data_IF_823706778719
#
_entry.id   IF_823706778719
#
_cell.length_a   1.000
_cell.length_b   1.000
_cell.length_c   1.000
_cell.angle_alpha   90.00
_cell.angle_beta   90.00
_cell.angle_gamma   90.00
#
_symmetry.space_group_name_H-M   'P 1'
#
loop_
_entity.id
_entity.type
_entity.pdbx_description
1 polymer ?
#
# COMPACT_ATOMS: atom_id res chain seq x y z
N UNK A 1 38.56 -52.60 76.56
CA UNK A 1 38.27 -51.83 76.29
C UNK A 1 37.78 -51.12 74.52
N UNK A 2 36.21 -51.03 74.21
CA UNK A 2 36.21 -51.43 72.96
C UNK A 2 36.60 -49.53 72.34
N UNK A 3 37.07 -49.62 71.43
CA UNK A 3 37.84 -48.79 70.45
C UNK A 3 36.83 -48.18 69.45
N UNK A 4 36.51 -46.32 69.76
CA UNK A 4 35.24 -46.22 68.96
C UNK A 4 35.81 -44.85 67.63
N UNK A 5 35.68 -45.67 66.43
CA UNK A 5 35.90 -44.87 65.46
C UNK A 5 34.97 -44.03 65.34
N UNK A 6 35.37 -42.84 64.99
CA UNK A 6 34.56 -41.51 64.38
C UNK A 6 33.65 -41.79 62.94
N UNK A 7 32.68 -41.67 62.52
CA UNK A 7 31.99 -41.34 61.32
C UNK A 7 32.20 -40.24 60.63
N UNK A 8 32.90 -40.38 60.14
CA UNK A 8 33.31 -38.76 58.93
C UNK A 8 31.87 -38.81 58.39
N UNK A 9 31.21 -37.94 58.54
CA UNK A 9 29.79 -37.03 57.30
C UNK A 9 30.59 -36.25 56.74
N UNK A 10 30.98 -36.78 55.51
CA UNK A 10 30.58 -36.06 54.12
C UNK A 10 29.31 -35.03 53.74
N UNK A 11 29.99 -33.44 53.64
CA UNK A 11 28.61 -33.47 53.28
C UNK A 11 28.19 -32.94 51.52
N UNK A 12 27.19 -33.38 51.45
CA UNK A 12 26.68 -33.49 50.21
C UNK A 12 26.16 -32.12 49.99
N UNK A 13 27.19 -31.63 48.59
CA UNK A 13 27.14 -29.96 47.74
C UNK A 13 26.05 -30.49 46.90
N UNK A 14 25.06 -29.47 47.13
CA UNK A 14 23.48 -29.81 45.90
C UNK A 14 24.09 -28.69 45.15
N UNK A 15 24.40 -29.00 44.13
CA UNK A 15 24.59 -28.29 42.79
C UNK A 15 23.47 -27.62 42.48
N UNK A 16 22.99 -25.94 42.32
CA UNK A 16 21.97 -25.67 41.98
C UNK A 16 22.30 -25.93 40.81
N UNK A 17 21.99 -25.99 39.54
CA UNK A 17 21.71 -25.68 38.03
C UNK A 17 20.89 -24.68 38.04
N UNK A 18 22.02 -23.50 37.55
CA UNK A 18 20.49 -22.50 37.04
C UNK A 18 20.44 -22.87 35.63
N UNK A 19 18.83 -23.06 35.56
CA UNK A 19 18.96 -22.84 33.80
C UNK A 19 18.88 -21.80 33.46
N UNK A 20 18.95 -21.21 32.65
CA UNK A 20 18.77 -19.99 31.76
C UNK A 20 17.57 -19.82 31.56
N UNK A 21 16.67 -18.88 32.11
CA UNK A 21 15.77 -18.55 31.73
C UNK A 21 15.45 -18.11 30.51
N UNK A 22 14.99 -18.38 28.43
CA UNK A 22 15.11 -17.20 27.80
C UNK A 22 14.00 -16.31 28.08
N UNK A 23 14.55 -15.10 28.49
CA UNK A 23 13.56 -13.91 28.59
C UNK A 23 13.26 -13.77 27.60
N UNK A 24 11.55 -14.24 27.42
CA UNK A 24 10.88 -13.90 26.08
C UNK A 24 10.90 -12.58 26.42
N UNK A 25 11.48 -11.34 25.68
CA UNK A 25 12.08 -9.81 25.02
C UNK A 25 10.08 -9.71 25.29
N UNK A 26 9.41 -8.82 26.17
CA UNK A 26 8.10 -8.44 25.51
C UNK A 26 8.76 -7.41 24.15
N UNK A 27 7.48 -7.79 23.57
CA UNK A 27 7.62 -7.04 21.78
C UNK A 27 7.07 -5.82 22.16
N UNK A 28 8.62 -4.87 21.72
CA UNK A 28 8.81 -3.17 21.21
C UNK A 28 7.87 -2.62 20.98
N UNK A 29 6.81 -2.93 20.29
CA UNK A 29 6.30 -2.51 19.53
C UNK A 29 4.40 -2.55 19.45
N UNK A 30 3.90 -2.08 18.81
CA UNK A 30 2.39 -2.19 18.72
C UNK A 30 2.21 -3.93 17.49
N UNK A 31 1.64 -4.53 18.18
CA UNK A 31 1.86 -6.02 17.81
C UNK A 31 1.01 -6.43 16.85
N UNK A 32 0.99 -7.12 15.94
CA UNK A 32 0.59 -7.12 14.36
C UNK A 32 0.88 -8.89 14.41
N UNK A 33 0.22 -9.64 13.55
CA UNK A 33 0.18 -11.68 13.51
C UNK A 33 0.35 -10.94 11.92
N UNK A 34 1.29 -11.54 10.83
CA UNK A 34 1.23 -12.16 9.64
C UNK A 34 1.13 -13.72 9.70
N UNK A 35 0.19 -14.44 8.94
CA UNK A 35 0.33 -15.69 8.61
C UNK A 35 0.07 -16.05 7.25
N UNK A 36 1.23 -16.91 6.99
CA UNK A 36 1.10 -17.39 5.54
C UNK A 36 0.83 -19.40 5.38
N UNK A 37 0.31 -19.45 4.76
CA UNK A 37 -0.66 -20.92 4.72
C UNK A 37 -1.51 -20.82 5.40
N UNK A 38 -2.30 -22.25 5.21
CA UNK A 38 -2.37 -23.16 4.41
C UNK A 38 -2.98 -22.46 3.05
N UNK A 39 -2.44 -23.74 2.24
CA UNK A 39 -2.65 -23.28 0.73
C UNK A 39 -1.91 -21.93 0.41
N UNK A 40 -2.82 -21.32 -0.54
CA UNK A 40 -2.25 -20.14 -1.41
C UNK A 40 -2.79 -18.80 -0.12
N UNK A 41 -2.89 -19.14 1.41
CA UNK A 41 -3.52 -17.56 1.54
C UNK A 41 -1.90 -16.91 2.45
N UNK A 42 -2.23 -15.69 2.41
CA UNK A 42 -1.65 -14.77 3.29
C UNK A 42 -2.39 -13.32 3.69
N UNK A 43 -1.97 -13.46 5.13
CA UNK A 43 -2.84 -11.86 5.71
C UNK A 43 -1.83 -11.48 7.01
N UNK A 44 -2.48 -9.95 7.06
CA UNK A 44 -1.55 -9.55 7.93
C UNK A 44 -2.78 -9.14 8.83
N UNK A 45 -2.80 -9.95 10.25
CA UNK A 45 -4.03 -8.62 11.25
C UNK A 45 -3.50 -7.76 12.38
N UNK A 46 -4.27 -7.15 12.99
CA UNK A 46 -3.97 -6.65 14.20
C UNK A 46 -4.24 -7.19 15.48
N UNK A 47 -4.18 -7.02 16.73
CA UNK A 47 -4.16 -7.68 18.20
C UNK A 47 -5.68 -8.29 18.16
N UNK A 48 -6.69 -7.83 17.26
CA UNK A 48 -7.89 -8.28 17.15
C UNK A 48 -8.60 -9.05 16.36
N UNK A 49 -8.02 -9.49 15.58
CA UNK A 49 -7.62 -10.41 13.90
C UNK A 49 -8.30 -9.71 13.15
N UNK A 50 -8.45 -8.24 13.10
CA UNK A 50 -8.90 -7.85 12.31
C UNK A 50 -7.75 -6.93 10.76
N UNK A 51 -8.23 -7.52 8.98
CA UNK A 51 -7.00 -7.29 8.70
C UNK A 51 -6.42 -5.73 8.62
N UNK A 52 -5.14 -5.43 8.51
CA UNK A 52 -4.43 -4.40 8.73
C UNK A 52 -5.01 -3.22 7.01
N UNK A 53 -5.25 -2.38 7.32
CA UNK A 53 -5.47 -1.76 6.02
C UNK A 53 -5.01 -0.49 6.34
N UNK A 54 -4.68 0.15 7.27
CA UNK A 54 -4.31 1.06 7.46
C UNK A 54 -3.70 1.99 9.11
N UNK A 55 -2.59 2.29 9.04
CA UNK A 55 -1.81 2.34 10.35
C UNK A 55 -1.42 3.75 10.88
N UNK A 56 -0.64 3.86 11.79
CA UNK A 56 0.30 5.04 11.98
C UNK A 56 1.39 4.97 12.41
N UNK A 57 2.44 5.84 11.83
CA UNK A 57 4.10 5.73 11.87
C UNK A 57 4.38 5.23 13.00
N UNK A 58 5.41 4.48 13.26
CA UNK A 58 5.79 4.12 14.59
C UNK A 58 6.33 2.92 14.77
N UNK A 59 6.51 2.09 15.98
CA UNK A 59 7.18 0.50 15.59
C UNK A 59 6.07 -0.53 16.30
N UNK A 60 6.63 -1.25 15.83
CA UNK A 60 5.51 -2.57 15.40
C UNK A 60 6.38 -4.04 15.93
N UNK A 61 5.69 -4.71 15.88
CA UNK A 61 6.02 -6.04 16.71
C UNK A 61 5.42 -7.32 15.60
N UNK A 62 6.23 -7.66 14.74
CA UNK A 62 5.58 -8.19 13.58
C UNK A 62 5.38 -10.01 13.86
N UNK A 63 4.78 -10.54 14.35
CA UNK A 63 4.61 -11.98 14.75
C UNK A 63 4.29 -12.87 13.23
N UNK A 64 5.16 -13.20 12.57
CA UNK A 64 4.92 -14.25 11.25
C UNK A 64 4.94 -15.78 11.43
N UNK A 65 3.86 -15.99 11.31
CA UNK A 65 3.27 -17.70 11.63
C UNK A 65 3.42 -18.33 10.43
N UNK A 66 4.46 -19.18 9.78
CA UNK A 66 4.07 -19.70 8.70
C UNK A 66 3.66 -21.33 8.92
N UNK A 67 2.23 -21.34 8.23
CA UNK A 67 1.36 -22.35 8.46
C UNK A 67 1.61 -23.45 7.48
N UNK A 68 2.64 -23.25 6.65
CA UNK A 68 2.80 -23.86 5.04
C UNK A 68 3.79 -24.95 5.39
N UNK A 69 3.70 -26.42 4.51
CA UNK A 69 5.07 -27.16 4.64
C UNK A 69 6.31 -26.54 4.48
N UNK A 70 7.03 -27.10 4.21
CA UNK A 70 8.57 -26.57 4.67
C UNK A 70 8.71 -26.29 3.17
N UNK A 71 9.48 -25.01 2.78
CA UNK A 71 10.03 -24.61 1.35
C UNK A 71 8.62 -24.13 1.06
N UNK A 72 7.21 -24.09 0.99
CA UNK A 72 6.67 -23.76 0.27
C UNK A 72 5.96 -22.29 0.01
N UNK A 73 6.07 -21.28 1.16
CA UNK A 73 5.96 -20.10 1.11
C UNK A 73 6.52 -18.97 1.93
N UNK A 74 7.22 -17.95 2.29
CA UNK A 74 6.82 -17.46 3.04
C UNK A 74 6.68 -15.53 2.92
N UNK A 75 6.91 -14.99 4.26
CA UNK A 75 6.03 -13.70 4.05
C UNK A 75 7.49 -13.05 3.78
N UNK A 76 7.08 -11.81 2.96
CA UNK A 76 8.34 -10.91 2.31
C UNK A 76 7.19 -9.41 2.69
N UNK A 77 7.55 -8.76 3.20
CA UNK A 77 7.00 -6.75 3.76
C UNK A 77 8.15 -6.05 2.70
N UNK A 78 7.44 -4.95 2.09
CA UNK A 78 7.91 -4.45 1.58
C UNK A 78 7.80 -3.08 1.48
N UNK A 79 8.61 -1.58 1.50
CA UNK A 79 8.07 -0.56 1.91
C UNK A 79 8.89 0.62 2.24
N UNK A 80 8.73 2.33 2.73
CA UNK A 80 9.72 2.71 3.21
C UNK A 80 10.53 2.35 4.41
N UNK A 81 11.62 2.25 3.88
CA UNK A 81 12.73 1.89 5.24
C UNK A 81 12.58 0.27 5.56
N UNK A 82 11.37 -0.41 5.05
CA UNK A 82 11.68 -2.13 5.38
C UNK A 82 11.67 -2.74 3.39
N UNK A 83 12.43 -3.65 3.88
CA UNK A 83 12.72 -5.02 2.78
C UNK A 83 13.23 -5.97 3.10
N UNK A 84 12.40 -7.23 3.97
CA UNK A 84 12.54 -8.11 4.76
C UNK A 84 11.88 -9.41 5.09
N UNK A 85 11.89 -11.04 4.25
CA UNK A 85 11.47 -11.76 3.84
C UNK A 85 11.80 -12.73 5.18
N UNK A 86 11.10 -13.45 5.44
CA UNK A 86 11.09 -14.74 6.09
C UNK A 86 11.53 -16.25 5.58
N UNK A 87 12.42 -17.09 5.98
CA UNK A 87 12.74 -17.96 5.32
C UNK A 87 11.77 -18.67 4.99
N UNK A 88 11.84 -19.86 3.84
CA UNK A 88 11.09 -20.82 3.54
C UNK A 88 10.37 -22.10 4.26
N UNK A 89 10.12 -21.55 5.29
CA UNK A 89 10.08 -23.08 6.80
C UNK A 89 8.49 -23.03 7.69
N UNK A 90 8.34 -24.10 8.15
CA UNK A 90 7.04 -24.30 8.99
C UNK A 90 7.94 -23.45 10.08
N UNK A 91 8.16 -22.05 10.81
CA UNK A 91 8.58 -21.54 11.81
C UNK A 91 7.61 -20.09 12.20
N UNK A 92 7.80 -20.26 12.99
CA UNK A 92 7.26 -18.74 13.63
C UNK A 92 8.21 -17.80 14.10
N UNK A 93 8.44 -16.67 13.64
CA UNK A 93 9.54 -15.83 13.65
C UNK A 93 9.22 -14.14 13.95
N UNK A 94 9.46 -13.39 15.27
CA UNK A 94 9.36 -11.82 15.07
C UNK A 94 9.79 -11.26 14.60
N UNK A 95 9.20 -9.99 14.23
CA UNK A 95 10.27 -9.02 13.44
C UNK A 95 9.75 -7.57 14.24
N UNK A 96 10.69 -6.84 14.85
CA UNK A 96 10.80 -5.70 15.45
C UNK A 96 11.09 -4.54 14.29
N UNK A 97 9.94 -3.51 13.85
CA UNK A 97 10.23 -3.05 12.70
C UNK A 97 9.56 -1.61 12.59
N UNK A 98 10.51 -0.34 12.12
CA UNK A 98 9.69 0.62 12.79
C UNK A 98 8.67 1.36 11.29
N UNK A 99 7.69 1.11 11.27
CA UNK A 99 7.00 1.81 10.00
C UNK A 99 6.51 3.36 9.83
N UNK A 100 7.65 4.18 8.47
CA UNK A 100 7.06 5.57 8.02
C UNK A 100 5.98 5.42 7.23
N UNK A 101 5.64 6.79 7.02
CA UNK A 101 4.52 6.65 6.35
C UNK A 101 4.43 6.82 5.01
N UNK A 102 3.69 5.49 4.18
CA UNK A 102 3.72 5.30 3.00
C UNK A 102 2.76 4.12 2.82
N UNK A 103 2.71 3.24 1.24
CA UNK A 103 2.02 2.00 1.23
C UNK A 103 3.48 1.31 1.55
N UNK A 104 2.86 0.12 2.21
CA UNK A 104 3.64 -1.20 1.89
C UNK A 104 2.72 -2.42 1.60
N UNK A 105 3.58 -3.03 0.98
CA UNK A 105 3.47 -4.44 0.02
C UNK A 105 4.07 -5.80 1.50
N UNK A 106 2.56 -6.55 0.76
CA UNK A 106 3.50 -8.25 1.47
C UNK A 106 3.12 -9.07 0.57
N UNK A 107 3.84 -10.07 0.28
CA UNK A 107 3.89 -11.26 -0.87
C UNK A 107 4.30 -12.87 -0.28
N UNK A 108 3.90 -13.45 -1.11
CA UNK A 108 4.74 -14.76 -1.01
C UNK A 108 5.55 -14.84 -2.17
N UNK A 109 6.99 -14.53 -2.00
CA UNK A 109 8.15 -15.04 -3.33
C UNK A 109 7.60 -15.84 -4.15
N UNK A 110 7.22 -16.62 -3.88
CA UNK A 110 7.08 -18.40 -4.77
C UNK A 110 5.59 -17.92 -5.28
N UNK A 111 4.86 -17.21 -4.96
CA UNK A 111 3.80 -17.05 -5.24
C UNK A 111 2.89 -15.60 -5.64
N UNK A 112 3.63 -14.77 -6.07
CA UNK A 112 3.45 -13.64 -5.71
C UNK A 112 2.16 -12.42 -6.69
N UNK A 113 1.21 -13.55 -7.43
CA UNK A 113 0.03 -12.64 -7.55
C UNK A 113 -1.21 -13.47 -6.82
N UNK A 114 -1.01 -14.85 -6.36
CA UNK A 114 -1.85 -15.11 -5.56
C UNK A 114 -2.41 -14.87 -3.86
N UNK A 115 -0.55 -14.93 -3.26
CA UNK A 115 -0.18 -14.39 -1.99
C UNK A 115 0.37 -12.74 -1.73
N UNK A 116 -0.72 -11.80 -2.10
CA UNK A 116 0.04 -10.37 -1.57
C UNK A 116 -1.24 -9.71 -0.94
N UNK A 117 -1.12 -8.59 -0.07
CA UNK A 117 -1.52 -7.53 0.04
C UNK A 117 -1.01 -6.36 0.57
N UNK A 118 -1.70 -5.27 0.64
CA UNK A 118 -0.93 -4.11 0.90
C UNK A 118 -1.52 -3.29 2.09
N UNK A 119 -0.85 -2.58 3.11
CA UNK A 119 -1.63 -1.45 3.96
C UNK A 119 -0.94 -0.23 3.98
N UNK A 120 -1.60 0.58 4.08
CA UNK A 120 -1.14 2.25 4.10
C UNK A 120 -0.32 2.19 5.55
N UNK A 121 0.50 3.51 5.82
CA UNK A 121 0.47 3.80 7.08
C UNK A 121 1.21 5.15 7.24
N UNK A 122 -0.01 5.91 8.04
CA UNK A 122 0.15 7.58 8.00
C UNK A 122 -0.74 8.18 7.16
N UNK A 123 -1.36 9.16 7.13
CA UNK A 123 -2.38 10.15 6.45
C UNK A 123 -2.52 9.22 5.28
N UNK A 124 -4.08 9.17 4.77
CA UNK A 124 -4.18 8.13 3.61
C UNK A 124 -3.91 9.66 2.71
N UNK A 125 -3.41 9.65 1.40
CA UNK A 125 -3.55 10.34 0.27
C UNK A 125 -5.09 11.09 0.08
N UNK A 126 -5.04 12.02 0.02
CA UNK A 126 -6.74 12.57 -0.34
C UNK A 126 -7.10 11.89 -1.62
N UNK A 127 -8.28 11.44 -1.56
CA UNK A 127 -9.05 11.06 -2.67
C UNK A 127 -9.21 11.68 -4.03
N UNK A 128 -8.66 11.22 -5.25
CA UNK A 128 -8.94 12.39 -6.13
C UNK A 128 -10.44 12.73 -6.20
N UNK A 129 -10.37 14.31 -6.56
CA UNK A 129 -11.40 15.04 -7.07
C UNK A 129 -12.14 14.74 -8.57
N UNK A 130 -13.22 14.78 -8.21
CA UNK A 130 -14.09 14.27 -9.87
C UNK A 130 -14.37 15.51 -10.69
N UNK A 131 -14.11 15.11 -11.80
CA UNK A 131 -14.24 15.68 -13.27
C UNK A 131 -15.29 15.05 -14.44
N UNK A 132 -15.76 15.97 -14.96
CA UNK A 132 -16.70 15.26 -16.09
C UNK A 132 -16.41 15.67 -17.48
N UNK A 133 -15.64 15.27 -18.41
CA UNK A 133 -14.92 15.50 -19.68
C UNK A 133 -15.96 14.98 -20.43
N UNK A 134 -16.01 15.81 -22.12
CA UNK A 134 -16.61 15.54 -23.10
C UNK A 134 -16.73 15.91 -23.98
N UNK A 135 -16.55 15.45 -25.22
CA UNK A 135 -16.43 16.02 -26.40
C UNK A 135 -17.63 15.21 -27.36
N UNK A 136 -18.08 16.18 -28.67
CA UNK A 136 -19.36 16.22 -29.35
C UNK A 136 -20.37 15.81 -28.33
N UNK A 137 -21.87 15.90 -29.27
CA UNK A 137 -21.79 16.06 -30.64
C UNK A 137 -21.52 17.60 -30.99
N UNK A 138 -21.69 17.61 -32.34
CA UNK A 138 -22.10 18.85 -32.76
C UNK A 138 -20.86 19.93 -32.44
N UNK A 139 -19.57 19.58 -32.51
CA UNK A 139 -18.16 20.37 -32.10
C UNK A 139 -18.01 20.84 -30.62
N UNK A 140 -18.80 20.06 -29.73
CA UNK A 140 -18.55 20.81 -28.67
C UNK A 140 -17.47 19.74 -27.65
N UNK A 141 -16.91 20.68 -26.87
CA UNK A 141 -15.79 20.15 -26.20
C UNK A 141 -15.79 21.09 -24.75
N UNK A 142 -15.75 19.97 -23.42
CA UNK A 142 -15.65 21.15 -22.32
C UNK A 142 -15.43 20.00 -21.51
N UNK A 143 -14.68 20.39 -19.76
CA UNK A 143 -14.27 19.90 -18.77
C UNK A 143 -14.80 20.63 -17.79
N UNK A 144 -16.01 20.13 -16.96
CA UNK A 144 -16.71 20.58 -15.69
C UNK A 144 -16.20 19.81 -14.55
N UNK A 145 -16.60 20.58 -13.30
CA UNK A 145 -16.62 19.96 -11.76
C UNK A 145 -17.90 18.62 -11.64
N UNK A 146 -17.33 18.09 -10.43
CA UNK A 146 -18.79 17.21 -10.18
C UNK A 146 -20.28 18.12 -10.03
N UNK A 147 -19.95 19.13 -9.83
CA UNK A 147 -21.57 19.98 -9.55
C UNK A 147 -21.89 20.59 -10.79
N UNK A 148 -20.96 20.17 -11.96
CA UNK A 148 -21.59 20.49 -13.37
C UNK A 148 -20.97 22.01 -13.25
N UNK A 149 -20.29 23.08 -13.27
CA UNK A 149 -19.64 23.58 -13.64
C UNK A 149 -18.63 23.98 -14.15
N UNK A 150 -18.37 24.85 -15.04
CA UNK A 150 -17.50 25.42 -16.36
C UNK A 150 -16.00 25.09 -15.62
N UNK A 151 -15.03 24.72 -15.78
CA UNK A 151 -14.10 24.76 -14.86
C UNK A 151 -12.81 25.66 -15.66
N UNK A 152 -12.34 26.49 -14.76
CA UNK A 152 -12.03 27.92 -14.94
C UNK A 152 -10.16 27.83 -14.76
N UNK A 153 -10.42 26.91 -13.33
CA UNK A 153 -9.06 26.83 -12.20
C UNK A 153 -9.30 25.89 -11.23
N UNK A 154 -8.52 25.25 -10.91
CA UNK A 154 -8.16 23.77 -10.28
C UNK A 154 -6.99 23.79 -9.16
N UNK A 155 -7.00 23.43 -8.14
CA UNK A 155 -5.28 23.11 -7.33
C UNK A 155 -4.88 22.23 -8.13
N UNK A 156 -3.42 22.05 -7.96
CA UNK A 156 -2.85 20.78 -8.02
C UNK A 156 -2.84 19.86 -7.69
N UNK A 157 -3.10 18.16 -7.87
CA UNK A 157 -3.62 17.76 -7.23
C UNK A 157 -3.77 15.86 -8.04
N UNK A 158 -4.37 14.82 -7.43
CA UNK A 158 -5.33 14.00 -8.02
C UNK A 158 -6.32 14.16 -8.94
N UNK A 159 -6.92 13.84 -10.05
CA UNK A 159 -7.99 14.22 -10.27
C UNK A 159 -8.15 12.89 -11.03
N UNK A 160 -10.00 12.58 -10.97
CA UNK A 160 -10.79 10.89 -11.47
C UNK A 160 -11.57 11.90 -12.76
N UNK A 161 -10.98 11.82 -14.04
CA UNK A 161 -11.59 12.71 -15.35
C UNK A 161 -12.48 11.57 -15.58
N UNK A 162 -14.18 11.67 -15.44
CA UNK A 162 -14.83 10.75 -16.39
C UNK A 162 -15.00 11.45 -17.52
N UNK A 163 -14.72 11.32 -18.84
CA UNK A 163 -14.76 11.12 -20.56
C UNK A 163 -15.97 10.83 -20.88
N UNK A 164 -16.88 11.15 -21.86
CA UNK A 164 -17.61 11.01 -22.57
C UNK A 164 -17.43 11.62 -23.92
N UNK A 165 -17.14 10.69 -24.83
CA UNK A 165 -16.68 10.96 -26.25
C UNK A 165 -17.97 10.19 -27.34
N UNK A 166 -18.84 11.77 -27.60
CA UNK A 166 -19.30 11.71 -28.56
C UNK A 166 -19.37 11.94 -29.84
N UNK A 167 -18.32 12.23 -30.65
CA UNK A 167 -17.85 12.70 -31.58
C UNK A 167 -17.70 11.43 -32.28
N UNK A 168 -17.76 11.59 -33.97
CA UNK A 168 -17.45 10.67 -34.88
C UNK A 168 -16.15 11.39 -35.33
N UNK A 169 -15.75 12.42 -35.21
CA UNK A 169 -14.89 12.94 -35.77
C UNK A 169 -13.64 14.09 -34.84
N UNK A 170 -13.96 14.15 -33.99
CA UNK A 170 -13.29 14.83 -33.19
C UNK A 170 -12.72 14.27 -31.32
N UNK A 171 -12.00 13.87 -31.10
CA UNK A 171 -11.36 13.53 -29.98
C UNK A 171 -11.50 14.32 -28.75
N UNK A 172 -11.39 13.80 -27.35
CA UNK A 172 -10.81 14.60 -26.14
C UNK A 172 -9.34 14.71 -26.10
N UNK A 173 -8.64 15.56 -25.81
CA UNK A 173 -6.91 15.62 -25.58
C UNK A 173 -6.96 16.88 -24.79
N UNK A 174 -6.22 16.50 -23.31
CA UNK A 174 -6.02 16.77 -22.41
C UNK A 174 -4.78 17.28 -22.32
N UNK A 175 -3.91 18.33 -22.15
CA UNK A 175 -2.80 18.21 -22.66
C UNK A 175 -2.52 19.86 -20.98
N UNK A 176 -1.07 19.53 -20.81
CA UNK A 176 -0.59 20.47 -19.99
C UNK A 176 0.66 19.35 -19.30
N UNK A 177 1.04 20.82 -17.85
CA UNK A 177 2.20 20.40 -17.65
C UNK A 177 2.20 18.91 -16.59
N UNK A 178 2.46 17.88 -17.30
CA UNK A 178 2.86 16.64 -16.52
C UNK A 178 1.57 15.47 -17.37
N UNK A 179 1.20 16.14 -18.25
CA UNK A 179 0.01 15.45 -18.52
C UNK A 179 -0.26 15.68 -20.49
N UNK A 180 -0.19 14.46 -21.28
CA UNK A 180 -0.68 14.57 -22.41
C UNK A 180 -1.46 13.30 -22.84
N UNK A 181 -2.62 13.00 -22.70
CA UNK A 181 -3.60 12.11 -22.41
C UNK A 181 -5.01 12.79 -23.62
N UNK A 182 -5.06 11.51 -24.22
CA UNK A 182 -6.32 11.43 -25.27
C UNK A 182 -6.86 10.53 -25.55
N UNK A 183 -8.13 10.42 -25.69
CA UNK A 183 -9.30 9.69 -26.43
C UNK A 183 -8.44 9.38 -28.17
N UNK A 184 -9.01 8.68 -29.34
CA UNK A 184 -8.57 8.16 -30.57
C UNK A 184 -9.82 9.50 -31.27
N UNK A 185 -9.70 10.05 -32.54
CA UNK A 185 -10.39 11.04 -33.17
C UNK A 185 -11.47 9.59 -33.68
N UNK A 186 -11.68 8.32 -34.15
CA UNK A 186 -12.38 7.05 -33.79
C UNK A 186 -12.82 6.82 -33.07
N UNK A 187 -12.42 7.29 -31.40
CA UNK A 187 -13.05 6.55 -30.56
C UNK A 187 -14.85 7.00 -30.42
N UNK A 188 -15.34 5.93 -29.74
CA UNK A 188 -16.60 6.42 -29.07
C UNK A 188 -16.70 5.55 -27.91
N UNK A 189 -17.17 6.56 -26.64
CA UNK A 189 -17.39 5.71 -25.51
C UNK A 189 -17.77 6.94 -24.56
N UNK A 190 -17.24 5.79 -23.46
CA UNK A 190 -16.76 6.55 -21.83
C UNK A 190 -15.51 6.43 -21.09
N UNK A 191 -14.56 6.57 -20.87
CA UNK A 191 -12.98 6.52 -20.46
C UNK A 191 -12.98 7.25 -19.26
N UNK A 192 -11.77 6.62 -18.20
CA UNK A 192 -11.95 7.24 -16.87
C UNK A 192 -10.70 7.50 -17.01
N UNK A 193 -9.81 8.57 -16.08
CA UNK A 193 -8.58 8.48 -16.32
C UNK A 193 -8.50 9.38 -14.98
N UNK A 194 -7.36 8.33 -14.23
CA UNK A 194 -6.67 9.18 -12.94
C UNK A 194 -5.67 9.92 -13.27
N UNK A 195 -5.81 11.04 -13.09
CA UNK A 195 -4.30 12.16 -13.52
C UNK A 195 -3.55 13.19 -12.25
N UNK A 196 -2.58 12.78 -11.70
CA UNK A 196 -2.17 13.98 -11.30
C UNK A 196 -1.50 15.37 -12.06
N UNK A 197 -2.20 16.85 -12.24
CA UNK A 197 -2.34 17.83 -12.74
C UNK A 197 -1.54 18.41 -11.80
N UNK A 198 -0.16 19.16 -12.72
CA UNK A 198 0.71 20.39 -12.01
C UNK A 198 0.19 21.50 -12.37
N UNK A 199 0.97 22.01 -11.33
CA UNK A 199 0.63 23.54 -11.73
C UNK A 199 1.12 24.18 -13.27
N UNK A 200 -0.22 25.10 -13.22
CA UNK A 200 0.29 25.59 -15.46
C UNK A 200 -0.90 25.70 -15.86
N UNK A 201 -0.52 26.47 -17.23
CA UNK A 201 -1.78 26.06 -18.39
C UNK A 201 -2.34 24.70 -18.40
N UNK A 202 -3.59 24.46 -18.76
CA UNK A 202 -4.02 22.80 -19.30
C UNK A 202 -5.33 23.48 -20.13
N UNK A 203 -5.14 22.98 -21.24
CA UNK A 203 -6.16 22.86 -22.55
C UNK A 203 -6.94 21.27 -22.90
N UNK A 204 -7.94 21.36 -23.35
CA UNK A 204 -8.48 19.86 -23.37
C UNK A 204 -8.93 20.74 -24.90
N UNK A 205 -8.80 20.14 -26.19
CA UNK A 205 -8.86 20.50 -27.23
C UNK A 205 -8.86 18.95 -27.98
N UNK A 206 -10.05 19.30 -28.98
CA UNK A 206 -9.86 17.99 -30.68
C UNK A 206 -8.19 18.03 -31.73
N UNK A 207 -7.43 17.12 -31.74
CA UNK A 207 -6.51 17.15 -32.57
C UNK A 207 -6.91 17.60 -34.22
N UNK A 208 -8.38 16.68 -34.11
CA UNK A 208 -9.02 17.11 -35.81
C UNK A 208 -9.83 19.06 -35.87
N UNK A 209 -9.74 19.19 -34.87
CA UNK A 209 -10.53 20.64 -35.35
C UNK A 209 -9.58 21.75 -34.38
N UNK A 210 -8.70 22.44 -34.92
CA UNK A 210 -7.79 23.11 -33.81
C UNK A 210 -8.75 24.23 -32.90
N UNK A 211 -9.81 24.97 -33.42
CA UNK A 211 -10.77 25.69 -32.52
C UNK A 211 -11.47 25.20 -31.91
N UNK A 212 -11.64 23.57 -31.84
CA UNK A 212 -12.09 23.02 -30.81
C UNK A 212 -11.26 23.04 -29.14
N UNK A 213 -10.89 24.16 -28.57
CA UNK A 213 -10.50 24.18 -27.30
C UNK A 213 -11.09 24.76 -26.17
N UNK A 214 -11.01 24.28 -24.88
CA UNK A 214 -10.97 25.21 -23.85
C UNK A 214 -9.78 25.24 -23.06
N UNK A 215 -9.56 26.18 -21.98
CA UNK A 215 -7.87 26.38 -21.08
C UNK A 215 -8.73 26.59 -20.17
N UNK A 216 -7.61 26.08 -18.81
CA UNK A 216 -8.27 26.19 -17.30
C UNK A 216 -6.24 25.96 -16.92
N UNK A 217 -6.55 27.04 -15.54
CA UNK A 217 -5.39 26.86 -14.76
C UNK A 217 -5.47 26.44 -13.62
N UNK A 218 -4.21 25.33 -13.52
CA UNK A 218 -3.89 24.41 -12.27
C UNK A 218 -2.90 25.57 -11.42
N UNK A 219 -3.62 25.91 -10.25
CA UNK A 219 -2.67 26.53 -9.46
C UNK A 219 -1.65 25.80 -8.26
N UNK A 220 -0.59 26.12 -7.80
CA UNK A 220 0.08 25.28 -6.69
C UNK A 220 -1.29 24.58 -5.34
N UNK A 221 -0.64 23.39 -5.29
CA UNK A 221 -1.74 22.99 -4.08
C UNK A 221 -1.16 23.77 -2.98
N UNK A 222 -2.22 23.74 -1.93
CA UNK A 222 -2.35 24.94 -0.64
C UNK A 222 -0.71 24.08 -0.27
#
# INVERSE_FOLDING_TARGET
>A
MPSFRPLLLLPLVLAAVLVPSSANSAPKGIALTATVGPGFSIRLVDANGSPVRQLDAGDYSITIKNLSAAQEHNFHLSGPGVDKASAFDNTTVTWDVTLSNGTYNYKCDAHPTQMKGSFHVGPLPPAPKRLNGKVGPKRTIWLKSASGAAVKTLKAGSYKIAIRDASKTDNFHLVGPGVNKKTGVKFRGAVTWTLKLKAGKHTVRSDAHKKLRRTFMVTPAA
#
